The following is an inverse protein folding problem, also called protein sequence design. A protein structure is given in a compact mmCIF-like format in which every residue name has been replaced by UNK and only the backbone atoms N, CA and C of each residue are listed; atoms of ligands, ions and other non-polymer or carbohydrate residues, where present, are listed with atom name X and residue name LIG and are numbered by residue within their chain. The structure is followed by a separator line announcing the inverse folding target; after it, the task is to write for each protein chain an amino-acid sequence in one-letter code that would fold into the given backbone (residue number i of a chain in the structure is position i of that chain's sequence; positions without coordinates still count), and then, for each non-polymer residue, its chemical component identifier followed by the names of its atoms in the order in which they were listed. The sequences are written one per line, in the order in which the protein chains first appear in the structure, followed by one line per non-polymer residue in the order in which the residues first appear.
data_IF_621533933828
#
_entry.id   IF_621533933828
#
_cell.length_a   1.000
_cell.length_b   1.000
_cell.length_c   1.000
_cell.angle_alpha   90.00
_cell.angle_beta   90.00
_cell.angle_gamma   90.00
#
_symmetry.space_group_name_H-M   'P 1'
#
loop_
_entity.id
_entity.type
_entity.pdbx_description
1 polymer ?
#
# COMPACT_ATOMS: atom_id res chain seq x y z
N UNK A 1 5.15 -8.14 -25.96
CA UNK A 1 5.08 -8.42 -24.11
C UNK A 1 3.55 -8.79 -24.50
N UNK A 2 3.34 -10.48 -24.30
CA UNK A 2 2.19 -11.19 -23.69
C UNK A 2 1.97 -10.83 -22.63
N UNK A 3 1.10 -10.80 -22.29
CA UNK A 3 0.46 -10.37 -21.07
C UNK A 3 0.07 -11.74 -20.67
N UNK A 4 0.89 -13.03 -20.00
CA UNK A 4 0.60 -13.61 -18.90
C UNK A 4 -0.63 -13.63 -18.31
N UNK A 5 -1.16 -14.67 -17.58
CA UNK A 5 -2.40 -14.72 -16.90
C UNK A 5 -1.24 -14.37 -15.24
N UNK A 6 0.01 -14.74 -15.28
CA UNK A 6 0.74 -14.51 -13.87
C UNK A 6 1.00 -13.06 -13.94
N UNK A 7 1.29 -12.05 -14.92
CA UNK A 7 1.26 -10.76 -14.92
C UNK A 7 -0.12 -9.73 -14.69
N UNK A 8 -1.50 -10.64 -15.08
CA UNK A 8 -2.34 -9.85 -14.59
C UNK A 8 -2.76 -10.22 -12.98
N UNK A 9 -2.22 -11.59 -12.82
CA UNK A 9 -2.65 -11.93 -11.25
C UNK A 9 -1.75 -11.12 -10.46
N UNK A 10 -0.54 -10.64 -10.52
CA UNK A 10 0.58 -9.54 -10.27
C UNK A 10 -0.06 -8.36 -10.18
N UNK A 11 -0.95 -7.86 -11.50
CA UNK A 11 -1.03 -6.41 -12.00
C UNK A 11 -2.44 -6.13 -10.90
N UNK A 12 -3.71 -7.14 -10.62
CA UNK A 12 -4.76 -7.06 -10.04
C UNK A 12 -4.27 -6.81 -8.27
N UNK A 13 -2.97 -7.90 -8.05
CA UNK A 13 -2.54 -7.83 -6.20
C UNK A 13 -2.05 -6.43 -6.17
N UNK A 14 -1.57 -5.50 -7.10
CA UNK A 14 -0.89 -4.08 -6.84
C UNK A 14 -1.99 -3.26 -6.79
N UNK A 15 -3.24 -3.70 -7.23
CA UNK A 15 -3.72 -2.72 -7.74
C UNK A 15 -5.08 -2.62 -6.53
N UNK A 16 -5.35 -3.72 -5.71
CA UNK A 16 -5.78 -3.90 -4.89
C UNK A 16 -5.50 -3.63 -3.29
N UNK A 17 -3.67 -3.95 -3.14
CA UNK A 17 -2.90 -3.48 -2.31
C UNK A 17 -2.38 -2.19 -1.99
N UNK A 18 -2.91 -1.42 -3.77
CA UNK A 18 -2.64 0.10 -3.21
C UNK A 18 -3.93 0.88 -2.59
N UNK A 19 -5.72 0.25 -3.30
CA UNK A 19 -6.30 0.73 -3.00
C UNK A 19 -6.89 0.52 -1.64
N UNK A 20 -6.26 -0.69 -0.97
CA UNK A 20 -6.44 -0.91 0.82
C UNK A 20 -5.71 -0.08 1.43
N UNK A 21 -4.36 0.07 1.08
CA UNK A 21 -3.70 1.48 2.01
C UNK A 21 -4.41 2.37 2.04
N UNK A 22 -4.72 2.63 0.66
CA UNK A 22 -5.35 4.33 0.56
C UNK A 22 -6.70 4.16 1.45
N UNK A 23 -7.73 3.15 1.59
CA UNK A 23 -8.82 3.17 2.36
C UNK A 23 -8.70 3.43 3.93
N UNK A 24 -7.46 2.61 4.34
CA UNK A 24 -7.14 2.20 5.65
C UNK A 24 -6.81 3.43 6.04
N UNK A 25 -5.87 4.24 4.95
CA UNK A 25 -4.80 5.44 5.81
C UNK A 25 -6.01 6.44 5.93
N UNK A 26 -6.86 6.63 4.68
CA UNK A 26 -7.67 7.73 4.85
C UNK A 26 -8.99 7.87 5.91
N UNK A 27 -9.12 6.61 6.16
CA UNK A 27 -10.30 6.00 7.07
C UNK A 27 -9.89 6.48 8.76
N UNK A 28 -8.96 6.08 8.89
CA UNK A 28 -7.92 6.00 9.93
C UNK A 28 -7.54 7.51 10.41
N UNK A 29 -6.96 8.16 9.39
CA UNK A 29 -6.98 9.72 9.22
C UNK A 29 -8.14 10.49 9.64
N UNK A 30 -8.75 10.24 9.24
CA UNK A 30 -10.59 10.83 9.02
C UNK A 30 -10.62 10.82 10.26
N UNK A 31 -10.84 9.84 11.28
CA UNK A 31 -11.44 9.59 12.34
C UNK A 31 -10.45 9.61 13.37
N UNK A 32 -9.21 10.19 13.01
CA UNK A 32 -8.39 10.97 14.32
C UNK A 32 -8.62 12.30 14.46
N UNK A 33 -8.45 12.30 15.72
CA UNK A 33 -8.93 13.88 16.52
C UNK A 33 -7.73 14.71 16.82
N UNK A 34 -6.67 14.16 15.99
CA UNK A 34 -5.38 15.37 16.70
C UNK A 34 -5.61 16.67 15.16
N UNK A 35 -5.36 17.45 16.12
CA UNK A 35 -5.22 19.21 15.45
C UNK A 35 -3.86 19.28 14.18
N UNK A 36 -3.07 18.48 14.28
CA UNK A 36 -1.84 18.73 13.35
C UNK A 36 -1.72 17.72 12.73
N UNK A 37 -2.25 17.79 10.97
CA UNK A 37 -2.40 16.79 9.71
C UNK A 37 -1.17 15.99 10.10
N UNK A 38 -0.18 16.57 10.06
CA UNK A 38 1.36 15.81 10.61
C UNK A 38 1.38 14.61 11.28
N UNK A 39 0.75 14.89 12.45
CA UNK A 39 1.09 14.35 13.48
C UNK A 39 -0.29 13.30 13.63
N UNK A 40 -1.42 13.67 12.87
CA UNK A 40 -2.66 12.15 12.63
C UNK A 40 -2.08 11.19 11.87
N UNK A 41 -1.38 11.69 10.73
CA UNK A 41 -0.77 11.05 9.94
C UNK A 41 0.26 9.94 10.44
N UNK A 42 1.17 10.49 11.42
CA UNK A 42 2.33 9.58 11.93
C UNK A 42 1.37 8.16 12.62
N UNK A 43 0.56 9.07 13.56
CA UNK A 43 -0.52 8.26 14.38
C UNK A 43 -1.25 7.24 13.94
N UNK A 44 -1.67 7.11 12.98
CA UNK A 44 -2.66 6.73 11.36
C UNK A 44 -1.48 5.25 10.96
N UNK A 45 -0.66 5.93 10.58
CA UNK A 45 0.78 4.76 10.13
C UNK A 45 1.44 3.89 10.69
N UNK A 46 1.41 4.30 12.34
CA UNK A 46 2.04 3.64 13.66
C UNK A 46 1.00 2.59 14.00
N UNK A 47 -0.56 3.19 13.86
CA UNK A 47 -1.48 1.96 14.22
C UNK A 47 -1.41 1.21 13.03
N UNK A 48 -1.77 1.28 11.45
CA UNK A 48 -1.87 0.13 10.57
C UNK A 48 -0.74 -0.04 9.79
N UNK A 49 0.34 0.50 10.08
CA UNK A 49 1.89 0.36 9.48
C UNK A 49 1.95 -1.56 9.60
N UNK A 50 2.07 -1.60 11.21
CA UNK A 50 2.19 -3.66 11.17
C UNK A 50 0.85 -4.41 10.81
N UNK A 51 -0.18 -4.05 10.79
CA UNK A 51 -1.14 -4.82 9.90
C UNK A 51 -0.49 -5.05 8.44
N UNK A 52 -0.41 -3.50 8.14
CA UNK A 52 0.05 -3.83 6.48
C UNK A 52 1.39 -4.85 6.12
N UNK A 53 2.10 -4.80 6.77
CA UNK A 53 3.29 -5.22 6.87
C UNK A 53 2.81 -6.97 6.58
N UNK A 54 1.95 -7.23 8.04
CA UNK A 54 1.27 -8.41 8.42
C UNK A 54 0.84 -8.93 6.81
N UNK A 55 0.20 -8.39 5.96
CA UNK A 55 -0.76 -8.16 4.83
C UNK A 55 0.21 -9.01 3.28
N UNK A 56 1.28 -8.19 3.76
CA UNK A 56 2.45 -8.23 2.80
C UNK A 56 3.09 -9.66 3.14
N UNK A 57 3.15 -10.05 4.03
CA UNK A 57 4.15 -11.32 4.52
C UNK A 57 2.68 -12.57 4.50
N UNK A 58 2.33 -12.22 4.80
CA UNK A 58 0.79 -13.56 4.43
C UNK A 58 0.82 -13.82 3.00
N UNK A 59 0.66 -13.10 2.14
CA UNK A 59 0.82 -13.16 0.58
C UNK A 59 1.81 -14.17 -0.05
N UNK A 60 2.68 -13.80 0.27
CA UNK A 60 4.34 -14.16 0.31
C UNK A 60 4.28 -15.93 1.00
N UNK A 61 3.84 -16.22 1.96
CA UNK A 61 3.52 -17.38 3.43
C UNK A 61 2.33 -18.52 1.96
N UNK A 62 1.64 -17.59 1.47
CA UNK A 62 0.54 -18.38 0.93
C UNK A 62 0.71 -18.82 -0.39
N UNK A 63 1.57 -18.07 -1.07
CA UNK A 63 2.29 -18.61 -2.19
C UNK A 63 3.53 -19.91 -2.24
N UNK A 64 4.07 -19.57 -1.02
CA UNK A 64 4.82 -21.24 -0.44
C UNK A 64 4.59 -22.57 -1.04
N UNK A 65 3.54 -22.90 -0.54
CA UNK A 65 3.02 -24.37 -1.15
C UNK A 65 2.98 -24.71 -2.91
N UNK A 66 3.19 -23.49 -3.63
CA UNK A 66 3.25 -23.52 -4.86
C UNK A 66 4.25 -24.01 -5.40
N UNK A 67 5.59 -23.70 -4.38
CA UNK A 67 6.94 -23.54 -4.73
C UNK A 67 7.63 -25.38 -4.60
N UNK A 68 6.53 -26.18 -3.95
CA UNK A 68 6.60 -27.80 -3.77
C UNK A 68 6.72 -28.54 -5.37
N UNK A 69 6.57 -27.71 -6.48
CA UNK A 69 6.56 -28.21 -7.59
C UNK A 69 7.71 -27.35 -8.18
N UNK A 70 9.08 -28.17 -8.19
CA UNK A 70 10.63 -27.99 -8.66
C UNK A 70 9.92 -27.68 -10.00
N UNK A 71 9.40 -26.57 -10.96
CA UNK A 71 9.36 -25.75 -12.55
C UNK A 71 9.20 -24.07 -12.08
N UNK A 72 10.42 -24.00 -13.61
CA UNK A 72 10.93 -22.47 -13.97
C UNK A 72 9.58 -21.85 -13.62
N UNK A 73 8.08 -21.93 -14.43
CA UNK A 73 7.07 -21.53 -14.00
C UNK A 73 6.93 -20.68 -12.65
N UNK A 74 7.17 -21.71 -11.52
CA UNK A 74 6.63 -21.32 -10.08
C UNK A 74 7.89 -20.02 -9.31
N UNK A 75 9.36 -20.52 -9.86
CA UNK A 75 10.56 -19.42 -9.53
C UNK A 75 10.29 -18.12 -9.88
N UNK A 76 9.44 -18.17 -11.33
CA UNK A 76 9.01 -16.81 -12.09
C UNK A 76 8.26 -16.12 -11.22
N UNK A 77 7.17 -16.93 -10.81
CA UNK A 77 6.14 -16.32 -10.08
C UNK A 77 5.99 -16.07 -8.40
N UNK A 78 7.08 -16.77 -7.52
CA UNK A 78 7.56 -15.94 -6.37
C UNK A 78 8.21 -14.64 -6.95
N UNK A 79 9.14 -14.44 -7.61
CA UNK A 79 9.93 -13.48 -7.92
C UNK A 79 8.90 -12.53 -8.49
N UNK A 80 8.32 -12.29 -9.34
CA UNK A 80 7.22 -11.44 -9.73
C UNK A 80 6.16 -10.96 -8.39
N UNK A 81 5.67 -11.93 -7.62
CA UNK A 81 4.79 -11.23 -6.75
C UNK A 81 5.52 -11.12 -5.53
N UNK A 82 6.80 -11.02 -5.34
CA UNK A 82 7.95 -10.81 -4.34
C UNK A 82 8.00 -8.86 -4.95
N UNK A 83 8.12 -8.99 -5.69
CA UNK A 83 8.40 -7.57 -6.38
C UNK A 83 7.59 -6.68 -6.66
N UNK A 84 6.63 -7.27 -6.91
CA UNK A 84 4.80 -6.56 -6.92
C UNK A 84 4.38 -6.39 -5.71
N UNK A 85 4.57 -6.86 -4.36
CA UNK A 85 4.08 -6.46 -3.29
C UNK A 85 5.03 -5.82 -2.91
N UNK A 86 6.26 -6.08 -3.09
CA UNK A 86 7.76 -4.76 -2.54
C UNK A 86 7.35 -3.60 -3.24
N UNK A 87 7.17 -2.69 -4.58
CA UNK A 87 6.57 -1.88 -5.07
C UNK A 87 5.16 -1.51 -4.92
N UNK A 88 4.50 -2.44 -4.31
CA UNK A 88 2.80 -2.28 -4.19
C UNK A 88 2.97 -1.26 -2.55
N UNK A 89 3.98 -2.15 -1.47
CA UNK A 89 3.97 -1.56 -0.31
C UNK A 89 5.27 -0.24 -0.70
N UNK A 90 5.50 -0.02 -0.96
CA UNK A 90 6.16 0.82 -0.96
C UNK A 90 6.16 2.10 -2.06
N UNK A 91 4.92 2.44 -3.27
CA UNK A 91 3.79 2.76 -3.61
C UNK A 91 2.62 3.51 -2.61
N UNK A 92 2.45 2.28 -1.59
CA UNK A 92 1.34 2.71 -0.64
C UNK A 92 1.65 3.61 0.73
N UNK A 93 2.63 3.15 0.86
CA UNK A 93 3.42 3.42 1.88
C UNK A 93 4.16 5.00 1.95
N UNK A 94 4.54 5.28 0.71
CA UNK A 94 5.70 6.32 0.79
C UNK A 94 4.70 7.76 -0.54
N UNK A 95 3.43 7.37 -1.50
CA UNK A 95 3.58 7.93 -2.18
C UNK A 95 1.50 8.37 -1.51
N UNK A 96 1.29 7.83 -0.73
CA UNK A 96 0.30 8.27 0.29
C UNK A 96 0.05 8.88 0.95
N UNK A 97 1.12 8.81 2.06
CA UNK A 97 1.41 9.86 3.02
C UNK A 97 1.92 11.19 2.48
N UNK A 98 2.55 11.57 1.34
CA UNK A 98 3.20 12.29 0.51
C UNK A 98 2.05 13.26 -0.10
N UNK A 99 0.88 12.34 -0.72
CA UNK A 99 -0.50 13.15 -1.27
C UNK A 99 -1.34 13.47 0.08
N UNK A 100 -1.64 13.00 0.99
CA UNK A 100 -2.03 13.19 2.33
C UNK A 100 -1.50 14.89 2.47
N UNK A 101 -0.03 14.42 3.01
CA UNK A 101 0.45 15.75 3.52
C UNK A 101 0.17 17.04 2.06
N UNK A 102 0.58 16.81 0.90
CA UNK A 102 0.00 17.76 0.01
C UNK A 102 -1.42 18.30 0.07
N UNK A 103 -2.47 17.57 0.40
CA UNK A 103 -3.83 17.95 -0.01
C UNK A 103 -3.68 18.63 1.80
N UNK A 104 -3.06 18.29 2.43
CA UNK A 104 -3.59 19.02 4.15
C UNK A 104 -2.99 20.44 3.91
N UNK A 105 -1.98 20.67 3.39
CA UNK A 105 -1.32 21.77 3.27
C UNK A 105 -1.70 22.60 2.03
N UNK A 106 -2.60 21.96 1.30
CA UNK A 106 -3.43 22.92 0.57
C UNK A 106 -4.54 23.60 0.94
N UNK A 107 -5.56 22.55 1.90
CA UNK A 107 -6.70 23.15 3.27
C UNK A 107 -6.45 24.05 3.88
N UNK A 108 -4.53 23.76 4.90
CA UNK A 108 -4.40 25.06 5.66
C UNK A 108 -3.92 26.61 5.17
N UNK A 109 -3.65 26.43 3.46
CA UNK A 109 -3.51 27.51 2.84
C UNK A 109 -4.73 28.20 2.54
N UNK A 110 -5.78 27.75 2.04
CA UNK A 110 -6.82 27.95 1.49
C UNK A 110 -7.78 28.50 3.17
N UNK A 111 -7.80 27.86 4.15
CA UNK A 111 -8.21 28.44 5.30
C UNK A 111 -7.91 29.68 5.63
N UNK A 112 -6.08 29.98 5.37
CA UNK A 112 -5.59 30.83 5.89
C UNK A 112 -5.72 32.24 5.36
N UNK A 113 -6.33 32.04 4.12
CA UNK A 113 -6.32 33.26 3.16
C UNK A 113 -7.68 33.31 2.80
N UNK A 114 -8.88 33.57 3.97
CA UNK A 114 -10.23 34.34 3.84
C UNK A 114 -10.59 35.39 3.33
N UNK A 115 -10.86 35.30 1.66
CA UNK A 115 -11.37 36.68 0.94
C UNK A 115 -12.14 37.70 2.17
#
# INVERSE_FOLDING_TARGET
IDLDPLSMAALLMAVGFSVDFTSHIAYHYYKSKQSDPSLRLEETLTCIGWPLVQVGLSTIIAILPLSLKPSYLVMVFLKTIVVVCSLGMFHGLVIMPAILTAISQINRKCESNPL
#
